data_IF_014162965089
#
_entry.id   IF_014162965089
#
_cell.length_a   1.000
_cell.length_b   1.000
_cell.length_c   1.000
_cell.angle_alpha   90.00
_cell.angle_beta   90.00
_cell.angle_gamma   90.00
#
_symmetry.space_group_name_H-M   'P 1'
#
loop_
_entity.id
_entity.type
_entity.pdbx_description
1 polymer ?
#
# COMPACT_ATOMS: atom_id res chain seq x y z
N UNK A 1 -63.59 -13.89 20.23
CA UNK A 1 -62.77 -14.69 19.69
C UNK A 1 -61.43 -14.01 19.48
N UNK A 2 -60.48 -14.43 20.38
CA UNK A 2 -59.13 -13.07 19.99
C UNK A 2 -57.90 -13.99 19.09
N UNK A 3 -57.78 -13.56 18.27
CA UNK A 3 -57.09 -14.03 16.89
C UNK A 3 -55.75 -14.43 17.71
N UNK A 4 -55.08 -15.70 17.78
CA UNK A 4 -53.60 -15.87 17.94
C UNK A 4 -52.88 -15.77 16.78
N UNK A 5 -53.09 -14.44 15.94
CA UNK A 5 -51.87 -13.82 15.15
C UNK A 5 -50.86 -13.27 14.90
N UNK A 6 -49.91 -13.27 16.51
CA UNK A 6 -49.12 -12.58 16.55
C UNK A 6 -47.78 -13.10 16.58
N UNK A 7 -47.56 -14.75 16.42
CA UNK A 7 -46.47 -15.37 16.65
C UNK A 7 -45.85 -15.17 14.88
N UNK A 8 -46.55 -15.53 14.00
CA UNK A 8 -46.11 -15.32 12.87
C UNK A 8 -46.26 -14.01 11.85
N UNK A 9 -46.22 -13.10 12.39
CA UNK A 9 -45.56 -11.83 12.17
C UNK A 9 -44.54 -11.73 12.90
N UNK A 10 -44.42 -11.71 14.31
CA UNK A 10 -43.01 -11.75 14.59
C UNK A 10 -41.80 -12.03 14.00
N UNK A 11 -42.05 -13.58 13.89
CA UNK A 11 -41.26 -14.16 13.01
C UNK A 11 -40.71 -14.09 11.54
N UNK A 12 -41.59 -13.32 10.73
CA UNK A 12 -41.81 -13.11 9.35
C UNK A 12 -40.35 -11.45 9.74
N UNK A 13 -40.91 -10.64 10.53
CA UNK A 13 -40.13 -9.39 11.44
C UNK A 13 -38.49 -9.67 11.30
N UNK A 14 -38.81 -10.44 12.65
CA UNK A 14 -37.02 -11.50 12.69
C UNK A 14 -36.24 -11.76 11.21
N UNK A 15 -37.19 -12.41 10.81
CA UNK A 15 -36.14 -13.09 9.58
C UNK A 15 -35.60 -12.37 8.68
N UNK A 16 -37.02 -11.08 7.90
CA UNK A 16 -36.58 -10.02 7.20
C UNK A 16 -35.56 -9.15 7.51
N UNK A 17 -35.43 -8.71 8.57
CA UNK A 17 -34.57 -7.93 9.70
C UNK A 17 -32.99 -8.79 9.63
N UNK A 18 -32.75 -10.19 9.72
CA UNK A 18 -31.50 -11.19 9.85
C UNK A 18 -31.53 -10.95 8.43
N UNK A 19 -32.11 -11.03 7.61
CA UNK A 19 -32.05 -10.87 5.82
C UNK A 19 -30.99 -9.62 5.19
N UNK A 20 -31.75 -8.18 6.15
CA UNK A 20 -31.31 -7.32 5.56
C UNK A 20 -29.69 -6.90 6.46
N UNK A 21 -29.66 -7.11 7.59
CA UNK A 21 -28.40 -7.70 8.42
C UNK A 21 -27.11 -8.19 7.75
N UNK A 22 -27.70 -9.46 7.60
CA UNK A 22 -26.40 -10.54 6.46
C UNK A 22 -26.36 -9.42 5.27
N UNK A 23 -26.94 -8.83 4.78
CA UNK A 23 -26.82 -8.46 3.04
C UNK A 23 -25.95 -7.36 3.61
N UNK A 24 -27.07 -6.29 4.79
CA UNK A 24 -25.72 -5.02 4.95
C UNK A 24 -24.16 -5.53 5.39
N UNK A 25 -24.09 -6.47 6.23
CA UNK A 25 -22.76 -7.19 6.40
C UNK A 25 -22.00 -7.72 5.27
N UNK A 26 -22.56 -8.25 4.32
CA UNK A 26 -22.40 -8.55 2.58
C UNK A 26 -21.34 -7.67 2.27
N UNK A 27 -22.36 -6.81 2.16
CA UNK A 27 -22.14 -5.40 1.22
C UNK A 27 -21.16 -4.81 2.14
N UNK A 28 -21.08 -3.89 2.91
CA UNK A 28 -19.96 -3.84 4.20
C UNK A 28 -19.25 -4.42 3.76
N UNK A 29 -18.42 -5.67 3.80
CA UNK A 29 -17.49 -6.23 3.56
C UNK A 29 -17.06 -6.38 2.05
N UNK A 30 -18.10 -6.34 1.23
CA UNK A 30 -17.37 -6.14 -0.44
C UNK A 30 -17.57 -5.10 -0.70
N UNK A 31 -17.88 -3.80 -0.17
CA UNK A 31 -17.87 -1.93 -0.48
C UNK A 31 -16.52 -1.61 0.95
N UNK A 32 -15.98 -2.60 1.81
CA UNK A 32 -15.35 -1.95 2.18
C UNK A 32 -13.73 -1.56 1.25
N UNK A 33 -13.54 -0.50 1.07
CA UNK A 33 -11.72 -0.51 0.09
C UNK A 33 -10.98 -1.33 1.18
N UNK A 34 -10.70 -2.43 0.38
CA UNK A 34 -9.58 -3.67 0.59
C UNK A 34 -8.21 -2.42 0.51
N UNK A 35 -8.07 -1.38 1.29
CA UNK A 35 -6.59 -0.51 1.40
C UNK A 35 -5.30 -2.13 1.09
N UNK A 36 -5.08 -2.46 -0.02
CA UNK A 36 -3.15 -3.49 -0.29
C UNK A 36 -2.35 -2.41 0.03
N UNK A 37 -1.47 -2.25 0.68
CA UNK A 37 -0.20 -1.70 0.75
C UNK A 37 0.54 -2.04 -0.45
N UNK A 38 1.00 -1.10 -1.34
CA UNK A 38 1.77 -1.24 -2.30
C UNK A 38 3.63 -1.99 -1.82
N UNK A 39 4.04 -3.17 -2.27
CA UNK A 39 4.82 -3.56 -1.77
C UNK A 39 6.69 -2.34 -2.70
N UNK A 40 7.31 -1.60 -1.92
CA UNK A 40 8.26 -0.99 -2.11
C UNK A 40 9.63 -2.01 -2.79
N UNK A 41 9.59 -2.44 -4.20
CA UNK A 41 10.46 -2.94 -4.49
C UNK A 41 12.27 -2.28 -4.82
N UNK A 42 12.22 -1.32 -5.02
CA UNK A 42 13.25 -0.21 -5.21
C UNK A 42 13.77 1.22 -4.73
N UNK A 43 14.25 1.13 -4.11
CA UNK A 43 14.43 2.79 -3.95
C UNK A 43 16.20 2.76 -4.13
N UNK A 44 16.44 4.12 -5.51
CA UNK A 44 17.62 4.38 -5.70
C UNK A 44 17.44 6.08 -6.03
N UNK A 45 18.69 6.53 -5.90
CA UNK A 45 19.07 7.98 -6.62
C UNK A 45 19.50 7.83 -7.66
N UNK A 46 18.45 9.09 -8.74
CA UNK A 46 18.68 9.44 -9.86
C UNK A 46 19.11 10.78 -10.18
N UNK A 47 20.80 10.95 -10.59
CA UNK A 47 20.97 12.37 -10.84
C UNK A 47 20.12 12.92 -12.04
N UNK A 48 20.00 13.69 -12.23
CA UNK A 48 19.02 14.22 -13.50
C UNK A 48 19.65 15.69 -13.42
N UNK A 49 19.70 16.58 -14.90
CA UNK A 49 20.08 17.80 -15.09
C UNK A 49 19.78 18.81 -14.03
N UNK A 50 18.44 18.37 -13.82
CA UNK A 50 17.49 19.41 -12.32
C UNK A 50 18.28 19.31 -11.33
N UNK A 51 18.81 18.78 -10.85
CA UNK A 51 19.00 17.73 -9.52
C UNK A 51 19.32 16.76 -9.11
N UNK A 52 19.51 15.48 -8.14
CA UNK A 52 19.08 14.30 -7.61
C UNK A 52 17.63 14.00 -7.22
N UNK A 53 16.81 12.82 -8.14
CA UNK A 53 15.65 12.08 -7.38
C UNK A 53 15.84 11.03 -6.54
N UNK A 54 14.83 11.39 -5.87
CA UNK A 54 14.72 9.90 -4.96
C UNK A 54 13.89 9.19 -5.92
N UNK A 55 14.02 7.47 -6.19
CA UNK A 55 13.27 7.26 -6.98
C UNK A 55 12.81 5.71 -6.01
N UNK A 56 11.53 5.69 -5.59
CA UNK A 56 10.84 4.83 -5.39
C UNK A 56 10.31 4.03 -6.12
N UNK A 57 10.27 3.02 -6.54
CA UNK A 57 9.79 1.67 -7.38
C UNK A 57 8.87 0.74 -6.27
N UNK A 58 7.91 0.58 -6.91
CA UNK A 58 6.45 -0.14 -6.53
C UNK A 58 6.76 -1.74 -7.31
N UNK A 59 6.55 -3.11 -6.55
CA UNK A 59 6.18 -3.99 -7.06
C UNK A 59 4.78 -3.85 -8.06
N UNK A 60 5.00 -5.25 -9.07
CA UNK A 60 3.90 -5.18 -9.99
C UNK A 60 2.49 -5.12 -9.47
N UNK A 61 1.62 -4.61 -10.48
CA UNK A 61 0.43 -4.17 -10.07
C UNK A 61 -0.76 -5.17 -10.28
N UNK A 62 -0.84 -5.91 -8.73
CA UNK A 62 -1.60 -7.02 -8.82
C UNK A 62 -2.92 -7.31 -9.92
N UNK A 63 -3.07 -8.26 -10.44
CA UNK A 63 -4.06 -8.70 -11.28
C UNK A 63 -5.57 -8.60 -11.14
N UNK A 64 -5.67 -8.19 -9.81
CA UNK A 64 -6.75 -7.71 -9.25
C UNK A 64 -7.46 -6.52 -9.03
N UNK A 65 -6.29 -5.72 -8.81
CA UNK A 65 -6.19 -4.32 -8.96
C UNK A 65 -6.69 -3.85 -9.93
N UNK A 66 -7.27 -2.31 -9.98
CA UNK A 66 -7.64 -1.63 -11.17
C UNK A 66 -6.53 -0.31 -11.24
N UNK A 67 -6.51 -0.18 -10.14
CA UNK A 67 -5.57 1.19 -9.58
C UNK A 67 -4.06 1.15 -8.63
N UNK A 68 -3.33 1.84 -8.69
CA UNK A 68 -2.68 1.72 -7.65
C UNK A 68 -2.32 3.52 -7.14
N UNK A 69 -2.98 3.91 -6.58
CA UNK A 69 -3.00 5.34 -5.53
C UNK A 69 -1.44 5.69 -4.73
N UNK A 70 -0.49 6.14 -4.90
CA UNK A 70 0.20 6.97 -3.99
C UNK A 70 0.67 8.06 -3.95
N UNK A 71 1.25 8.65 -2.60
CA UNK A 71 1.33 9.74 -2.04
C UNK A 71 2.79 9.90 -1.46
N UNK A 72 3.41 10.62 -1.29
CA UNK A 72 4.36 11.63 -0.01
C UNK A 72 4.02 12.27 0.48
N UNK A 73 4.73 12.55 1.46
CA UNK A 73 4.98 13.78 2.33
C UNK A 73 6.39 14.12 2.66
N UNK A 74 6.60 15.24 2.50
CA UNK A 74 8.35 15.52 3.47
C UNK A 74 7.82 16.09 4.54
N UNK A 75 8.20 15.74 6.05
CA UNK A 75 8.23 16.62 7.15
C UNK A 75 9.65 16.99 7.63
N UNK A 76 10.17 18.37 7.09
CA UNK A 76 11.23 18.96 7.48
C UNK A 76 11.24 19.14 8.89
N UNK A 77 10.50 19.31 9.92
CA UNK A 77 10.78 19.19 11.41
C UNK A 77 11.18 17.82 11.78
N UNK A 78 9.98 16.87 11.77
CA UNK A 78 10.86 15.61 11.89
C UNK A 78 11.53 14.66 11.42
N UNK A 79 12.45 15.19 10.23
CA UNK A 79 13.18 14.64 9.12
C UNK A 79 12.38 13.29 8.73
N UNK A 80 11.74 13.25 8.53
CA UNK A 80 10.58 11.84 7.92
C UNK A 80 10.39 11.89 6.69
N UNK A 81 10.13 11.48 5.80
CA UNK A 81 9.37 11.25 4.45
C UNK A 81 8.54 10.10 4.34
N UNK A 82 6.87 10.32 4.13
CA UNK A 82 6.25 9.34 4.81
C UNK A 82 5.72 8.76 2.77
N UNK A 83 5.74 7.47 2.76
CA UNK A 83 5.19 6.96 1.65
C UNK A 83 4.07 6.23 1.75
N UNK A 84 2.91 6.90 1.06
CA UNK A 84 1.48 6.23 1.34
C UNK A 84 1.37 5.66 0.08
N UNK A 85 1.08 4.27 -0.20
CA UNK A 85 0.45 4.15 -1.61
C UNK A 85 -0.50 2.54 -1.27
N UNK A 86 -1.37 2.56 -1.66
CA UNK A 86 -2.70 1.85 -1.59
C UNK A 86 -3.12 0.95 -3.23
N UNK A 87 -3.00 0.09 -3.46
CA UNK A 87 -3.78 -0.79 -4.56
C UNK A 87 -5.78 -0.53 -4.48
N UNK A 88 -6.47 -0.50 -5.33
CA UNK A 88 -7.94 0.04 -5.00
C UNK A 88 -8.30 -1.40 -5.92
N UNK A 89 -9.00 -2.59 -5.23
CA UNK A 89 -9.93 -3.54 -5.45
C UNK A 89 -11.44 -3.59 -6.49
N UNK A 90 -11.93 -2.13 -6.00
CA UNK A 90 -13.22 -1.84 -6.42
C UNK A 90 -13.54 -0.74 -6.40
N UNK A 91 -13.23 0.25 -7.77
CA UNK A 91 -14.48 0.94 -8.26
C UNK A 91 -15.27 0.77 -9.29
N UNK A 92 -16.83 0.75 -8.83
CA UNK A 92 -17.39 -0.35 -9.72
C UNK A 92 -17.85 1.30 -10.84
N UNK A 93 -17.66 2.41 -10.76
CA UNK A 93 -18.35 3.23 -11.10
C UNK A 93 -17.09 4.11 -12.06
N UNK A 94 -15.92 4.07 -12.04
CA UNK A 94 -14.45 4.18 -13.17
C UNK A 94 -14.67 3.96 -14.00
N UNK A 95 -15.41 4.71 -15.35
CA UNK A 95 -15.23 4.59 -16.40
C UNK A 95 -13.53 4.11 -16.80
N UNK A 96 -13.06 2.94 -17.49
CA UNK A 96 -12.08 2.42 -17.79
C UNK A 96 -11.67 3.27 -18.89
N UNK A 97 -10.68 4.18 -18.72
CA UNK A 97 -10.31 4.74 -19.80
C UNK A 97 -9.68 4.02 -20.76
N UNK A 98 -10.23 4.05 -22.05
CA UNK A 98 -10.12 2.81 -22.94
C UNK A 98 -8.98 2.04 -22.39
N UNK A 99 -9.12 0.95 -22.43
CA UNK A 99 -7.95 0.17 -22.83
C UNK A 99 -6.92 -0.25 -23.77
N UNK A 100 -6.02 0.60 -24.22
CA UNK A 100 -5.20 0.68 -24.82
C UNK A 100 -3.97 -0.15 -24.33
N UNK A 101 -3.48 -1.55 -24.05
CA UNK A 101 -2.23 -1.79 -23.16
C UNK A 101 -1.33 -0.66 -22.95
N UNK A 102 -0.97 0.26 -23.29
CA UNK A 102 -0.23 1.50 -22.65
C UNK A 102 -0.16 2.08 -21.59
N UNK A 103 -1.72 2.02 -21.19
CA UNK A 103 -1.92 2.86 -19.68
C UNK A 103 -1.74 2.09 -18.31
N UNK A 104 -0.64 1.55 -18.30
CA UNK A 104 0.01 1.26 -16.91
C UNK A 104 0.75 2.31 -16.31
N UNK A 105 0.31 2.96 -15.21
CA UNK A 105 0.93 4.22 -14.64
C UNK A 105 2.19 4.12 -13.91
N UNK A 106 2.86 4.65 -14.17
CA UNK A 106 4.55 4.34 -13.86
C UNK A 106 4.24 4.17 -12.10
N UNK A 107 4.81 2.74 -11.49
CA UNK A 107 4.75 2.84 -10.36
C UNK A 107 6.09 3.10 -9.38
N UNK A 108 6.47 4.29 -9.82
CA UNK A 108 7.33 5.24 -9.53
C UNK A 108 6.89 6.60 -8.64
N UNK A 109 7.21 6.66 -7.24
CA UNK A 109 7.25 7.98 -6.86
C UNK A 109 8.71 8.26 -6.63
N UNK A 110 8.79 9.88 -7.58
CA UNK A 110 9.50 10.53 -7.39
C UNK A 110 10.06 12.02 -6.56
N UNK A 111 11.05 11.97 -5.95
CA UNK A 111 11.51 13.07 -4.99
C UNK A 111 12.13 14.07 -4.87
N UNK A 112 11.94 15.14 -5.88
CA UNK A 112 12.98 15.87 -6.22
C UNK A 112 14.30 16.34 -5.06
N UNK A 113 15.12 16.37 -4.93
CA UNK A 113 15.56 16.99 -3.84
C UNK A 113 15.95 18.63 -3.39
N UNK A 114 15.04 18.97 -3.97
CA UNK A 114 15.29 20.71 -4.08
C UNK A 114 13.79 20.76 -3.17
N UNK A 115 12.92 19.67 -2.37
CA UNK A 115 12.02 19.54 -1.70
C UNK A 115 12.44 19.30 -0.34
N UNK A 116 13.88 18.84 -0.57
CA UNK A 116 14.56 18.18 0.93
C UNK A 116 15.18 19.83 1.40
N UNK A 117 16.04 19.86 2.94
CA UNK A 117 16.46 20.52 3.26
C UNK A 117 18.44 20.06 3.43
N UNK A 118 19.10 20.13 3.69
CA UNK A 118 20.42 19.32 4.11
C UNK A 118 20.16 18.90 5.43
N UNK A 119 20.85 17.44 5.57
CA UNK A 119 20.01 16.56 6.38
C UNK A 119 20.26 15.14 6.58
N UNK A 120 19.74 14.62 7.36
CA UNK A 120 19.28 12.99 7.21
C UNK A 120 17.51 13.12 7.29
N UNK A 121 17.07 11.77 6.37
CA UNK A 121 15.59 12.24 7.01
C UNK A 121 15.59 10.16 6.93
N UNK A 122 14.49 9.88 7.68
CA UNK A 122 14.10 8.67 7.84
C UNK A 122 13.07 8.50 6.51
N UNK A 123 12.78 7.63 5.95
CA UNK A 123 12.24 7.40 4.78
C UNK A 123 11.06 6.18 5.10
N UNK A 124 9.86 6.28 5.64
CA UNK A 124 8.66 5.53 5.98
C UNK A 124 7.67 4.83 4.96
N UNK A 125 7.26 4.02 5.01
CA UNK A 125 6.58 3.45 4.57
C UNK A 125 5.28 3.02 5.14
N UNK A 126 3.85 3.44 4.68
CA UNK A 126 2.54 3.03 5.60
C UNK A 126 2.41 1.59 5.06
N UNK A 127 2.31 0.53 6.07
CA UNK A 127 2.30 -0.73 6.14
C UNK A 127 1.52 -1.49 7.06
N UNK A 128 0.30 -2.11 6.73
CA UNK A 128 -0.10 -2.64 7.76
C UNK A 128 -0.45 -2.18 9.02
N UNK A 129 -1.47 -0.93 8.77
CA UNK A 129 -1.75 0.43 9.65
C UNK A 129 -0.34 1.03 10.32
N UNK A 130 0.61 0.83 9.95
CA UNK A 130 1.95 1.46 10.20
C UNK A 130 2.64 2.08 9.84
N UNK A 131 3.36 2.99 10.64
CA UNK A 131 4.84 3.36 9.71
C UNK A 131 5.97 2.49 9.85
N UNK A 132 6.79 2.37 8.54
CA UNK A 132 7.43 1.44 8.77
C UNK A 132 8.61 1.80 8.41
N UNK A 133 10.25 2.42 9.10
CA UNK A 133 10.99 2.67 8.64
C UNK A 133 11.68 1.85 8.00
N UNK A 134 11.93 2.35 6.37
CA UNK A 134 12.67 1.09 5.40
C UNK A 134 13.80 1.87 4.77
N UNK A 135 14.20 2.90 4.94
CA UNK A 135 15.58 3.37 5.05
C UNK A 135 15.54 4.79 5.62
N UNK A 136 17.48 4.90 5.49
CA UNK A 136 17.59 6.89 5.74
C UNK A 136 18.08 7.28 4.67
N UNK A 137 17.55 8.85 3.68
CA UNK A 137 17.97 9.52 2.63
C UNK A 137 18.72 10.93 3.40
N UNK A 138 20.14 10.72 2.95
CA UNK A 138 20.82 12.07 3.20
C UNK A 138 20.56 12.92 2.34
N UNK A 139 20.62 14.49 2.33
CA UNK A 139 21.08 15.50 1.32
C UNK A 139 22.14 16.05 1.71
N UNK A 140 23.32 16.23 0.62
CA UNK A 140 23.99 17.16 1.69
C UNK A 140 24.13 18.90 1.21
N UNK A 141 24.36 19.48 1.88
CA UNK A 141 24.25 21.14 1.16
C UNK A 141 24.90 21.50 -0.07
N UNK A 142 24.97 20.17 -1.05
CA UNK A 142 24.78 20.55 -2.57
C UNK A 142 23.53 19.92 -3.16
N UNK A 143 22.93 19.67 -2.42
CA UNK A 143 22.17 19.09 -2.66
C UNK A 143 22.05 17.42 -3.57
N UNK A 144 22.78 16.86 -3.32
CA UNK A 144 23.03 15.74 -3.52
C UNK A 144 22.61 14.38 -3.14
N UNK A 145 22.24 13.64 -3.24
CA UNK A 145 20.78 12.57 -2.48
C UNK A 145 22.14 11.02 -2.30
N UNK A 146 22.15 10.75 -1.05
CA UNK A 146 22.57 9.49 -0.89
C UNK A 146 21.49 8.66 0.19
N UNK A 147 21.37 7.08 -0.51
CA UNK A 147 20.30 6.44 -0.29
C UNK A 147 21.03 5.18 1.10
N UNK A 148 20.25 5.04 2.25
CA UNK A 148 21.13 3.98 3.11
C UNK A 148 19.82 3.17 3.32
N UNK A 149 19.76 1.98 3.00
CA UNK A 149 18.32 1.21 2.74
C UNK A 149 18.63 0.55 4.44
N UNK A 150 17.58 0.80 4.97
CA UNK A 150 17.50 -0.09 6.38
C UNK A 150 16.58 -1.43 6.07
N UNK A 151 17.57 -2.25 6.89
CA UNK A 151 17.51 -3.91 6.21
C UNK A 151 16.07 -4.01 6.75
N UNK A 152 15.05 -4.30 5.90
CA UNK A 152 14.07 -4.78 6.18
C UNK A 152 13.47 -6.15 6.09
N UNK A 153 15.17 -6.72 6.09
CA UNK A 153 15.11 -8.34 6.09
C UNK A 153 15.93 -9.04 7.36
N UNK A 154 14.89 -8.16 8.29
CA UNK A 154 14.72 -9.49 9.95
C UNK A 154 14.59 -10.75 9.46
N UNK A 155 14.16 -11.08 8.26
CA UNK A 155 14.12 -12.43 8.38
C UNK A 155 14.74 -13.28 7.21
N UNK A 156 16.33 -12.77 7.30
CA UNK A 156 17.32 -14.05 7.11
C UNK A 156 16.81 -15.71 7.25
N UNK A 157 15.76 -15.95 6.05
CA UNK A 157 15.55 -17.66 6.16
C UNK A 157 16.51 -17.99 5.75
N UNK A 158 17.12 -18.40 7.26
CA UNK A 158 18.39 -19.60 7.32
C UNK A 158 17.93 -20.35 6.42
N UNK A 159 18.95 -20.56 5.34
CA UNK A 159 19.07 -21.49 4.31
C UNK A 159 18.95 -22.49 4.90
N UNK A 160 18.77 -23.30 5.97
CA UNK A 160 19.15 -24.75 6.34
C UNK A 160 19.06 -25.36 5.22
N UNK A 161 19.99 -25.65 4.43
CA UNK A 161 20.21 -26.56 3.51
C UNK A 161 20.09 -27.81 4.47
N UNK A 162 18.67 -28.86 4.22
CA UNK A 162 18.51 -30.13 4.24
C UNK A 162 19.36 -31.01 3.28
N UNK A 163 20.14 -31.09 4.50
CA UNK A 163 21.44 -32.15 4.07
C UNK A 163 20.62 -33.52 3.75
N UNK A 164 20.29 -34.00 2.89
CA UNK A 164 19.55 -35.67 2.36
C UNK A 164 20.59 -36.36 3.83
N UNK A 165 20.23 -37.08 4.34
CA UNK A 165 20.69 -38.35 4.70
C UNK A 165 21.41 -39.13 3.79
N UNK A 166 22.72 -39.15 3.64
CA UNK A 166 23.62 -40.38 2.63
C UNK A 166 23.02 -41.47 3.40
N UNK A 167 22.30 -42.43 2.43
CA UNK A 167 21.69 -43.53 2.02
C UNK A 167 23.04 -44.55 1.86
N UNK A 168 23.67 -45.31 3.41
CA UNK A 168 24.33 -46.54 3.13
C UNK A 168 23.13 -47.76 3.04
#
# INVERSE_FOLDING_TARGET
MIMKRRPALLVCLIACLCCLLVGGVIVLLLTRPWLYTAHVREISVLPTEEGDLLKVALFEHPPWSQRCDHSYSVNRKSRTIDLLSSYVIWEPFASLPGSSEETVPDFTILIPSERLTPGSYDVRHFKNDQWTVIGTLQQDDQGRLTWEPRDIRGKKRSRRLLKLPDER
#
